data_IF_541738878097
#
_entry.id   IF_541738878097
#
_cell.length_a   1.000
_cell.length_b   1.000
_cell.length_c   1.000
_cell.angle_alpha   90.00
_cell.angle_beta   90.00
_cell.angle_gamma   90.00
#
_symmetry.space_group_name_H-M   'P 1'
#
loop_
_entity.id
_entity.type
_entity.pdbx_description
1 polymer ?
#
# COMPACT_ATOMS: atom_id res chain seq x y z
N UNK A 1 -22.17 26.47 67.23
CA UNK A 1 -22.55 24.80 66.64
C UNK A 1 -22.53 24.76 65.18
N UNK A 2 -21.55 24.69 64.73
CA UNK A 2 -21.11 24.18 63.89
C UNK A 2 -21.62 23.77 62.71
N UNK A 3 -21.34 23.60 61.10
CA UNK A 3 -20.34 23.28 60.82
C UNK A 3 -20.15 23.77 58.89
N UNK A 4 -18.90 22.72 58.68
CA UNK A 4 -17.76 23.32 57.94
C UNK A 4 -18.47 22.55 56.66
N UNK A 5 -18.21 22.80 55.76
CA UNK A 5 -18.98 22.64 54.19
C UNK A 5 -17.54 21.50 53.89
N UNK A 6 -17.32 20.57 53.77
CA UNK A 6 -15.84 19.81 53.00
C UNK A 6 -16.46 19.49 51.40
N UNK A 7 -15.40 20.13 50.96
CA UNK A 7 -15.18 19.66 49.57
C UNK A 7 -15.08 18.05 49.15
N UNK A 8 -15.58 17.43 49.22
CA UNK A 8 -15.31 16.08 48.45
C UNK A 8 -14.51 15.76 47.17
N UNK A 9 -13.06 16.29 47.23
CA UNK A 9 -12.28 15.91 45.72
C UNK A 9 -12.18 14.55 45.15
N UNK A 10 -12.94 13.49 44.60
CA UNK A 10 -13.01 12.45 44.66
C UNK A 10 -12.05 12.03 43.48
N UNK A 11 -11.20 11.57 44.13
CA UNK A 11 -9.91 10.89 43.05
C UNK A 11 -10.55 9.65 42.90
N UNK A 12 -10.17 10.23 41.03
CA UNK A 12 -10.65 8.67 40.69
C UNK A 12 -8.71 8.28 39.96
N UNK A 13 -8.95 7.11 40.92
CA UNK A 13 -7.58 6.56 40.51
C UNK A 13 -7.45 6.18 39.03
N UNK A 14 -7.47 6.41 37.84
CA UNK A 14 -7.59 5.61 36.90
C UNK A 14 -6.18 4.57 36.85
N UNK A 15 -6.59 3.39 36.93
CA UNK A 15 -5.51 2.34 36.94
C UNK A 15 -5.32 2.10 35.61
N UNK A 16 -4.01 2.72 35.23
CA UNK A 16 -3.52 2.29 33.86
C UNK A 16 -3.03 0.81 34.11
N UNK A 17 -3.63 -0.36 34.14
CA UNK A 17 -3.14 -1.27 33.94
C UNK A 17 -2.23 -1.66 32.53
N UNK A 18 -0.74 -1.52 33.10
CA UNK A 18 0.28 -2.19 32.10
C UNK A 18 -0.31 -2.73 31.36
N UNK A 19 -0.04 -2.35 30.23
CA UNK A 19 -0.04 -3.32 28.98
C UNK A 19 0.98 -4.53 28.71
N UNK A 20 0.62 -5.83 28.88
CA UNK A 20 1.89 -6.86 28.61
C UNK A 20 2.53 -6.71 27.28
N UNK A 21 3.79 -6.26 27.15
CA UNK A 21 4.74 -6.66 25.96
C UNK A 21 4.43 -7.78 25.27
N UNK A 22 3.47 -8.16 24.69
CA UNK A 22 3.11 -9.10 23.87
C UNK A 22 2.82 -8.33 22.34
N UNK A 23 2.82 -9.45 21.31
CA UNK A 23 2.67 -8.82 20.04
C UNK A 23 0.82 -8.70 20.10
N UNK A 24 0.13 -7.57 19.57
CA UNK A 24 -1.25 -7.39 19.67
C UNK A 24 -1.96 -7.36 18.55
N UNK A 25 -2.91 -8.39 18.67
CA UNK A 25 -3.96 -8.84 17.64
C UNK A 25 -4.99 -7.19 17.24
N UNK A 26 -5.33 -7.18 16.31
CA UNK A 26 -6.04 -6.60 16.35
C UNK A 26 -7.21 -5.70 16.96
N UNK A 27 -6.86 -4.95 18.06
CA UNK A 27 -8.60 -4.40 18.90
C UNK A 27 -9.61 -4.42 17.90
N UNK A 28 -10.65 -4.49 18.08
CA UNK A 28 -11.76 -3.95 17.42
C UNK A 28 -12.09 -2.66 17.49
N UNK A 29 -11.67 -2.02 15.96
CA UNK A 29 -11.62 -0.58 16.29
C UNK A 29 -12.77 0.15 16.95
N UNK A 30 -12.69 1.44 17.38
CA UNK A 30 -13.83 2.00 18.25
C UNK A 30 -15.01 2.18 17.56
N UNK A 31 -15.96 1.83 18.04
CA UNK A 31 -17.37 2.46 17.12
C UNK A 31 -17.26 3.58 16.70
N UNK A 32 -16.79 4.71 17.35
CA UNK A 32 -16.17 5.99 16.71
C UNK A 32 -15.33 5.95 15.86
N UNK A 33 -14.17 4.92 15.53
CA UNK A 33 -13.23 4.87 14.24
C UNK A 33 -14.04 4.48 13.17
N UNK A 34 -14.98 3.34 13.68
CA UNK A 34 -16.12 2.60 12.18
C UNK A 34 -17.04 3.84 12.16
N UNK A 35 -17.49 4.21 13.01
CA UNK A 35 -18.48 5.06 12.23
C UNK A 35 -17.75 6.56 11.05
N UNK A 36 -16.75 6.92 11.25
CA UNK A 36 -15.70 7.69 10.84
C UNK A 36 -15.30 7.28 9.98
N UNK A 37 -14.98 5.67 9.62
CA UNK A 37 -14.53 5.01 8.24
C UNK A 37 -15.56 5.30 7.67
N UNK A 38 -16.92 4.68 7.97
CA UNK A 38 -17.81 4.96 7.55
C UNK A 38 -18.31 5.95 6.99
N UNK A 39 -18.49 7.27 7.23
CA UNK A 39 -18.63 8.81 7.13
C UNK A 39 -17.66 9.26 5.89
N UNK A 40 -16.30 8.48 6.54
CA UNK A 40 -15.58 8.91 5.10
C UNK A 40 -15.67 8.11 4.32
N UNK A 41 -16.16 6.70 4.14
CA UNK A 41 -16.29 6.39 3.24
C UNK A 41 -17.71 6.89 2.27
N UNK A 42 -18.55 7.23 2.80
CA UNK A 42 -19.92 8.04 2.49
C UNK A 42 -19.76 8.93 1.97
N UNK A 43 -18.74 10.12 2.83
CA UNK A 43 -18.33 11.15 2.29
C UNK A 43 -17.45 11.00 0.86
N UNK A 44 -16.62 10.28 0.96
CA UNK A 44 -16.18 9.94 -0.60
C UNK A 44 -16.87 9.38 -1.64
N UNK A 45 -18.12 8.33 -1.40
CA UNK A 45 -19.16 8.12 -2.48
C UNK A 45 -20.22 9.55 -2.42
N UNK A 46 -19.64 10.14 -1.87
CA UNK A 46 -21.16 11.59 -2.31
C UNK A 46 -20.35 12.54 -2.69
N UNK A 47 -18.62 12.86 -2.45
CA UNK A 47 -18.27 13.80 -3.21
C UNK A 47 -17.31 13.51 -5.13
N UNK A 48 -17.35 12.09 -4.93
CA UNK A 48 -16.90 11.11 -6.36
C UNK A 48 -18.83 11.81 -6.95
N UNK A 49 -18.21 12.34 -8.04
CA UNK A 49 -19.44 12.98 -9.10
C UNK A 49 -20.16 11.59 -10.09
N UNK A 50 -19.28 10.45 -9.50
CA UNK A 50 -19.20 9.14 -10.20
C UNK A 50 -20.20 8.07 -9.50
N UNK A 51 -21.54 7.97 -9.94
CA UNK A 51 -22.53 6.96 -10.06
C UNK A 51 -21.47 5.55 -10.21
N UNK A 52 -21.13 4.65 -9.35
CA UNK A 52 -20.59 3.42 -9.48
C UNK A 52 -21.59 3.03 -10.64
N UNK A 53 -20.59 3.17 -12.09
CA UNK A 53 -20.55 2.45 -13.68
C UNK A 53 -20.21 1.35 -13.02
N UNK A 54 -20.96 0.51 -13.23
CA UNK A 54 -20.21 -0.84 -13.88
C UNK A 54 -19.22 -1.16 -14.29
N UNK A 55 -18.13 -0.05 -14.58
CA UNK A 55 -16.99 -0.22 -14.99
C UNK A 55 -16.16 -1.56 -14.38
N UNK A 56 -16.62 -2.47 -14.50
CA UNK A 56 -15.72 -3.56 -14.46
C UNK A 56 -14.41 -4.40 -13.99
N UNK A 57 -13.65 -3.13 -15.19
CA UNK A 57 -12.48 -3.10 -15.41
C UNK A 57 -11.60 -1.96 -15.09
N UNK A 58 -10.13 -1.67 -14.85
CA UNK A 58 -9.39 -0.56 -15.36
C UNK A 58 -8.16 -1.18 -16.03
N UNK A 59 -8.15 -0.46 -17.20
CA UNK A 59 -7.42 -0.16 -18.38
C UNK A 59 -6.43 0.55 -18.68
N UNK A 60 -5.07 0.87 -17.31
CA UNK A 60 -4.27 1.81 -17.72
C UNK A 60 -2.81 2.50 -18.52
N UNK A 61 -2.36 3.44 -18.93
CA UNK A 61 -1.70 3.63 -19.59
C UNK A 61 -0.55 3.66 -18.38
N UNK A 62 0.42 2.98 -18.82
CA UNK A 62 1.82 2.99 -17.59
C UNK A 62 3.12 3.29 -18.71
N UNK A 63 4.01 3.97 -18.27
CA UNK A 63 5.34 4.65 -18.65
C UNK A 63 6.55 3.86 -17.77
N UNK A 64 7.41 3.44 -18.20
CA UNK A 64 8.30 2.78 -17.42
C UNK A 64 9.51 4.17 -17.73
N UNK A 65 10.83 4.66 -16.58
CA UNK A 65 11.48 5.62 -16.61
C UNK A 65 13.03 4.84 -15.78
N UNK A 66 13.88 4.57 -16.66
CA UNK A 66 15.11 3.88 -16.12
C UNK A 66 16.29 4.90 -16.12
N UNK A 67 16.44 5.21 -14.90
CA UNK A 67 17.50 6.41 -14.52
C UNK A 67 18.63 5.68 -13.91
N UNK A 68 19.87 5.46 -15.02
CA UNK A 68 20.98 4.70 -14.28
C UNK A 68 22.23 5.74 -14.41
N UNK A 69 23.04 4.63 -13.62
CA UNK A 69 24.64 6.00 -12.98
C UNK A 69 25.24 5.22 -14.31
N UNK A 70 24.61 4.48 -14.55
CA UNK A 70 25.52 3.61 -15.86
C UNK A 70 25.10 2.78 -16.72
N UNK A 71 25.58 2.80 -17.80
CA UNK A 71 24.41 1.95 -19.28
C UNK A 71 24.49 0.52 -18.89
N UNK A 72 23.29 0.21 -19.69
CA UNK A 72 22.80 -1.65 -19.55
C UNK A 72 23.08 -1.78 -18.20
N UNK A 73 22.53 -1.44 -16.96
CA UNK A 73 22.17 -1.75 -15.87
C UNK A 73 21.05 -2.90 -15.69
N UNK A 74 19.78 -2.40 -16.49
CA UNK A 74 18.84 -3.24 -16.78
C UNK A 74 18.79 -3.65 -18.50
N UNK A 75 17.55 -4.57 -18.65
CA UNK A 75 17.44 -4.86 -20.28
C UNK A 75 16.04 -4.68 -20.16
N UNK A 76 15.70 -4.24 -21.40
CA UNK A 76 14.43 -3.93 -21.72
C UNK A 76 13.60 -5.65 -21.92
N UNK A 77 14.16 -6.39 -22.19
CA UNK A 77 13.20 -8.17 -21.93
C UNK A 77 12.79 -8.08 -20.37
N UNK A 78 14.03 -7.25 -19.26
CA UNK A 78 13.59 -7.27 -17.84
C UNK A 78 12.42 -6.33 -17.43
N UNK A 79 12.10 -5.12 -17.82
CA UNK A 79 11.23 -4.62 -17.83
C UNK A 79 9.92 -5.05 -18.60
N UNK A 80 10.25 -5.52 -19.56
CA UNK A 80 8.96 -6.26 -20.27
C UNK A 80 8.45 -7.67 -19.17
N UNK A 81 9.11 -8.36 -18.60
CA UNK A 81 8.70 -9.09 -17.82
C UNK A 81 8.08 -8.68 -16.20
N UNK A 82 8.50 -7.14 -16.11
CA UNK A 82 8.17 -6.39 -15.01
C UNK A 82 6.52 -6.11 -15.20
N UNK A 83 6.11 -5.54 -16.47
CA UNK A 83 4.76 -5.31 -16.64
C UNK A 83 4.17 -6.40 -16.73
N UNK A 84 4.35 -7.56 -17.06
CA UNK A 84 3.53 -8.88 -17.59
C UNK A 84 3.14 -9.25 -15.83
N UNK A 85 4.48 -9.39 -14.91
CA UNK A 85 4.23 -9.84 -13.69
C UNK A 85 3.29 -8.97 -12.87
N UNK A 86 3.13 -7.48 -13.13
CA UNK A 86 1.57 -6.53 -12.84
C UNK A 86 0.53 -7.15 -13.75
N UNK A 87 0.73 -7.66 -14.68
CA UNK A 87 -0.54 -7.47 -15.62
C UNK A 87 -1.31 -8.96 -14.76
N UNK A 88 -0.17 -9.98 -14.89
CA UNK A 88 -0.99 -11.65 -14.31
C UNK A 88 -1.26 -11.38 -12.89
N UNK A 89 -0.92 -10.37 -11.75
CA UNK A 89 -0.88 -10.60 -10.60
C UNK A 89 -2.28 -9.75 -10.56
N UNK A 90 -2.66 -8.76 -11.63
CA UNK A 90 -3.86 -7.81 -11.03
C UNK A 90 -5.04 -8.00 -12.21
N UNK A 91 -5.03 -8.74 -13.19
CA UNK A 91 -5.81 -9.03 -14.48
C UNK A 91 -6.99 -10.09 -13.59
N UNK A 92 -6.93 -10.87 -12.60
CA UNK A 92 -7.94 -11.53 -11.91
C UNK A 92 -9.05 -10.33 -10.88
N UNK A 93 -8.13 -9.61 -11.29
CA UNK A 93 -8.73 -8.10 -10.47
C UNK A 93 -9.27 -6.80 -11.25
N UNK A 94 -9.55 -7.25 -12.81
CA UNK A 94 -10.18 -6.66 -13.54
C UNK A 94 -9.16 -5.05 -13.94
N UNK A 95 -7.84 -5.57 -13.72
CA UNK A 95 -6.44 -4.06 -13.65
C UNK A 95 -5.49 -4.76 -14.62
N UNK A 96 -5.30 -3.85 -15.58
CA UNK A 96 -4.29 -4.14 -16.54
C UNK A 96 -3.67 -2.62 -16.43
N UNK A 97 -2.52 -3.20 -17.38
CA UNK A 97 -1.33 -2.21 -17.70
C UNK A 97 -1.71 -1.87 -18.92
N UNK A 98 -1.03 -0.90 -19.65
CA UNK A 98 -0.78 -0.89 -21.37
C UNK A 98 0.73 -0.16 -21.15
N UNK A 99 1.41 -0.59 -21.16
CA UNK A 99 3.22 0.15 -21.14
C UNK A 99 3.04 0.75 -22.78
N UNK A 100 3.04 1.94 -22.57
CA UNK A 100 3.22 2.75 -23.61
C UNK A 100 4.31 2.98 -24.08
N UNK A 101 5.67 3.11 -23.20
CA UNK A 101 7.35 3.03 -23.72
C UNK A 101 8.10 3.14 -22.61
N UNK A 102 8.71 3.22 -22.67
CA UNK A 102 10.23 2.96 -21.80
C UNK A 102 11.12 4.28 -22.07
N UNK A 103 11.88 4.99 -21.18
CA UNK A 103 12.56 5.99 -21.51
C UNK A 103 13.46 5.72 -20.46
N UNK A 104 15.06 5.88 -21.64
CA UNK A 104 16.18 5.52 -20.73
C UNK A 104 16.96 7.01 -20.36
N UNK A 105 17.42 7.45 -19.25
CA UNK A 105 18.02 8.51 -18.58
C UNK A 105 19.80 8.37 -17.55
N UNK A 106 20.36 8.78 -18.21
CA UNK A 106 21.69 8.03 -18.02
C UNK A 106 22.18 9.59 -16.95
N UNK A 107 22.06 9.54 -15.61
CA UNK A 107 22.67 10.35 -14.58
C UNK A 107 22.90 9.91 -13.13
N UNK A 108 24.21 9.59 -12.78
CA UNK A 108 24.53 9.46 -11.65
C UNK A 108 24.18 10.12 -10.95
N UNK A 109 23.39 11.03 -10.72
CA UNK A 109 22.80 12.21 -9.17
C UNK A 109 21.49 11.83 -9.05
N UNK A 110 20.50 11.55 -10.41
CA UNK A 110 19.45 10.89 -10.06
C UNK A 110 19.23 9.63 -10.02
N UNK A 111 20.13 8.54 -10.20
CA UNK A 111 19.92 7.22 -10.24
C UNK A 111 21.08 6.77 -8.58
N UNK A 112 21.18 8.22 -7.70
CA UNK A 112 21.15 7.65 -6.71
C UNK A 112 20.16 7.82 -5.48
N UNK A 113 19.32 8.07 -5.95
CA UNK A 113 18.29 8.42 -5.40
C UNK A 113 17.79 10.17 -4.50
N UNK A 114 18.91 11.29 -5.80
CA UNK A 114 19.39 12.26 -4.87
C UNK A 114 17.82 12.92 -6.16
N UNK A 115 17.61 14.22 -5.04
CA UNK A 115 16.13 15.11 -6.32
C UNK A 115 14.95 14.22 -6.37
N UNK A 116 14.72 13.22 -5.97
CA UNK A 116 13.70 12.28 -6.37
C UNK A 116 12.18 13.15 -7.34
N UNK A 117 11.93 14.01 -6.19
CA UNK A 117 10.48 14.65 -6.34
C UNK A 117 10.90 15.40 -7.49
N UNK A 118 11.75 16.45 -7.95
CA UNK A 118 12.19 16.96 -9.03
C UNK A 118 12.44 16.00 -10.56
N UNK A 119 13.37 14.94 -10.42
CA UNK A 119 13.29 14.22 -11.24
C UNK A 119 12.22 13.76 -11.40
N UNK A 120 11.18 13.26 -10.77
CA UNK A 120 9.78 12.52 -11.14
C UNK A 120 9.12 13.61 -11.76
N UNK A 121 9.07 15.05 -11.24
CA UNK A 121 8.57 15.76 -12.04
C UNK A 121 8.84 16.34 -13.88
N UNK A 122 10.10 15.70 -13.24
CA UNK A 122 11.08 16.27 -15.19
C UNK A 122 10.21 14.91 -16.26
N UNK A 123 10.58 14.20 -15.95
CA UNK A 123 10.32 12.49 -16.96
C UNK A 123 9.17 12.14 -17.12
N UNK A 124 7.90 12.49 -15.89
CA UNK A 124 6.21 12.21 -15.89
C UNK A 124 5.72 12.30 -17.12
N UNK A 125 5.28 11.52 -17.25
CA UNK A 125 4.33 11.39 -19.00
C UNK A 125 3.31 10.87 -18.04
N UNK A 126 1.76 11.30 -19.45
CA UNK A 126 0.89 11.29 -19.28
C UNK A 126 -0.14 12.16 -18.44
N UNK A 127 -1.31 11.36 -17.64
CA UNK A 127 -2.57 12.65 -16.83
C UNK A 127 -2.34 11.86 -15.45
N UNK A 128 -3.46 11.94 -14.91
CA UNK A 128 -3.47 11.93 -13.35
C UNK A 128 -3.82 9.93 -13.47
N UNK A 129 -4.39 9.19 -14.14
CA UNK A 129 -4.90 8.32 -14.59
C UNK A 129 -3.19 7.15 -15.04
N UNK A 130 -2.41 8.02 -15.83
CA UNK A 130 -1.11 7.00 -16.03
C UNK A 130 -0.29 6.64 -14.92
N UNK A 131 0.12 5.53 -14.42
CA UNK A 131 1.19 4.96 -13.93
C UNK A 131 2.24 5.20 -14.70
N UNK A 132 3.50 5.60 -13.93
CA UNK A 132 4.75 5.99 -13.92
C UNK A 132 5.88 5.45 -12.81
N UNK A 133 6.45 4.38 -13.90
CA UNK A 133 7.17 3.38 -12.71
C UNK A 133 8.82 3.71 -13.03
N UNK A 134 9.36 4.19 -11.93
CA UNK A 134 11.13 5.09 -12.09
C UNK A 134 11.65 3.38 -11.13
N UNK A 135 12.76 3.03 -12.54
CA UNK A 135 13.84 2.30 -12.26
C UNK A 135 15.27 3.09 -11.66
N UNK A 136 15.79 3.41 -10.68
CA UNK A 136 16.75 3.95 -10.46
C UNK A 136 17.98 2.83 -9.47
N UNK A 137 18.94 3.02 -10.14
CA UNK A 137 20.46 2.15 -9.61
C UNK A 137 20.67 1.69 -7.82
N UNK A 138 20.18 2.89 -7.34
CA UNK A 138 20.30 2.93 -6.27
C UNK A 138 19.34 3.63 -5.33
N UNK A 139 18.77 2.45 -4.09
CA UNK A 139 17.65 3.70 -3.49
C UNK A 139 18.39 3.51 -2.02
N UNK A 140 18.69 4.61 -1.63
CA UNK A 140 19.36 4.97 -0.45
C UNK A 140 18.23 4.96 0.56
N UNK A 141 18.69 3.42 1.56
CA UNK A 141 17.47 2.86 2.63
C UNK A 141 17.31 1.67 2.39
N UNK A 142 17.81 0.56 2.94
CA UNK A 142 18.27 -0.78 2.40
C UNK A 142 16.58 -1.61 2.55
N UNK A 143 16.66 -2.27 1.83
CA UNK A 143 15.59 -2.93 1.69
C UNK A 143 14.77 -2.78 0.92
N UNK A 144 14.02 -3.54 -0.28
CA UNK A 144 12.70 -4.09 -0.58
C UNK A 144 12.32 -4.78 1.16
N UNK A 145 11.06 -4.49 1.57
CA UNK A 145 10.70 -4.73 2.81
C UNK A 145 10.72 -5.65 3.22
N UNK A 146 12.31 -6.22 3.94
CA UNK A 146 11.88 -7.88 4.58
C UNK A 146 12.12 -7.30 6.46
N UNK A 147 11.21 -7.31 6.46
CA UNK A 147 11.18 -7.18 8.14
C UNK A 147 9.94 -8.03 8.52
N UNK A 148 9.87 -8.99 9.02
CA UNK A 148 9.10 -9.70 9.84
C UNK A 148 9.01 -11.02 9.43
N UNK A 149 9.91 -11.79 8.43
CA UNK A 149 10.21 -13.31 8.41
C UNK A 149 11.27 -13.70 8.21
N UNK A 150 12.19 -13.85 8.84
CA UNK A 150 13.51 -14.35 8.56
C UNK A 150 14.08 -14.99 7.51
N UNK A 151 14.53 -14.87 6.29
CA UNK A 151 15.20 -15.29 5.20
C UNK A 151 14.80 -17.10 4.86
N UNK A 152 14.27 -17.39 6.34
CA UNK A 152 14.56 -19.01 6.87
C UNK A 152 12.73 -19.87 6.59
N UNK A 153 11.86 -18.33 7.19
CA UNK A 153 10.67 -18.77 6.76
C UNK A 153 10.21 -18.44 4.81
N UNK A 154 10.42 -20.12 4.65
CA UNK A 154 9.79 -20.50 3.15
C UNK A 154 8.34 -20.44 3.29
N UNK A 155 7.64 -20.55 2.61
CA UNK A 155 6.05 -21.17 2.75
C UNK A 155 5.85 -21.97 3.87
N UNK A 156 6.50 -21.98 4.96
CA UNK A 156 6.35 -23.04 5.78
C UNK A 156 5.48 -22.48 6.67
N UNK A 157 4.43 -23.51 6.95
CA UNK A 157 3.36 -23.78 7.95
C UNK A 157 2.51 -22.45 7.94
N UNK A 158 1.40 -22.47 8.41
CA UNK A 158 -0.03 -21.60 8.66
C UNK A 158 0.98 -20.56 10.08
N UNK A 159 1.33 -19.58 9.60
CA UNK A 159 1.65 -18.09 10.23
C UNK A 159 0.19 -18.18 11.54
N UNK A 160 0.20 -18.17 12.78
CA UNK A 160 -0.98 -17.73 13.28
C UNK A 160 -0.38 -16.58 14.36
N UNK A 161 -0.50 -15.49 14.28
CA UNK A 161 0.28 -14.28 15.36
C UNK A 161 -1.03 -14.25 16.15
N UNK A 162 -2.33 -14.64 15.73
CA UNK A 162 -3.11 -13.78 16.34
C UNK A 162 -3.73 -15.63 16.74
N UNK A 163 -3.78 -16.18 17.44
CA UNK A 163 -4.51 -17.79 17.72
C UNK A 163 -5.82 -17.77 18.62
N UNK A 164 -6.23 -16.43 19.33
CA UNK A 164 -7.61 -16.16 19.68
C UNK A 164 -8.44 -15.58 18.83
N UNK A 165 -8.04 -15.18 17.66
CA UNK A 165 -8.56 -14.55 16.36
C UNK A 165 -8.72 -15.72 15.34
N UNK A 166 -9.95 -16.37 14.81
CA UNK A 166 -10.62 -17.10 13.79
C UNK A 166 -9.35 -16.85 12.44
N UNK A 167 -8.25 -18.03 11.90
CA UNK A 167 -7.41 -18.15 10.36
C UNK A 167 -6.61 -17.88 11.29
N UNK A 168 -5.37 -18.00 10.17
CA UNK A 168 -4.32 -17.65 9.82
C UNK A 168 -4.05 -16.21 9.66
N UNK A 169 -2.76 -15.79 9.42
CA UNK A 169 -2.25 -14.48 9.15
C UNK A 169 -2.31 -14.51 7.40
N UNK A 170 -2.67 -13.26 6.85
CA UNK A 170 -2.68 -13.74 5.57
C UNK A 170 -1.42 -13.74 4.21
N UNK A 171 -0.43 -14.48 4.84
CA UNK A 171 0.84 -14.56 4.17
C UNK A 171 1.18 -14.70 2.51
N UNK A 172 -0.23 -15.41 2.01
CA UNK A 172 -0.03 -15.15 0.52
C UNK A 172 -0.81 -14.04 -0.06
N UNK A 173 -0.76 -12.88 0.84
CA UNK A 173 -1.64 -11.53 0.02
C UNK A 173 -0.14 -10.65 -0.22
N UNK A 174 -0.18 -10.43 -1.24
CA UNK A 174 0.97 -9.41 -1.44
C UNK A 174 1.01 -7.85 -0.92
N UNK A 175 0.06 -7.58 -0.03
CA UNK A 175 0.43 -6.66 0.95
C UNK A 175 1.44 -7.27 2.54
N UNK A 176 1.73 -8.53 2.55
CA UNK A 176 2.57 -9.05 3.30
C UNK A 176 4.00 -8.80 2.74
N UNK A 177 5.11 -9.16 3.97
CA UNK A 177 6.26 -8.82 3.73
C UNK A 177 7.12 -10.24 3.49
N UNK A 178 6.45 -11.28 3.11
CA UNK A 178 7.11 -12.72 2.81
C UNK A 178 7.55 -12.87 1.72
N UNK A 179 8.64 -13.35 0.98
CA UNK A 179 9.25 -13.67 -0.01
C UNK A 179 8.39 -13.65 -1.21
N UNK A 180 8.60 -13.36 -2.28
CA UNK A 180 8.39 -13.06 -3.52
C UNK A 180 7.91 -14.99 -4.04
N UNK A 181 8.28 -15.56 -3.97
CA UNK A 181 7.52 -17.47 -4.14
C UNK A 181 6.55 -17.37 -3.18
N UNK A 182 5.98 -16.79 -2.19
CA UNK A 182 4.22 -17.19 -0.87
C UNK A 182 3.95 -16.27 -1.82
N UNK A 183 3.62 -14.89 -1.49
CA UNK A 183 2.73 -14.01 -2.51
C UNK A 183 1.64 -14.70 -4.00
N UNK A 184 0.36 -14.75 -3.68
CA UNK A 184 0.33 -14.50 -4.77
C UNK A 184 -1.57 -14.21 -4.71
N UNK A 185 -2.09 -13.34 -3.84
CA UNK A 185 -3.28 -13.09 -3.88
C UNK A 185 -3.75 -11.41 -3.63
N UNK A 186 -4.43 -10.87 -3.81
CA UNK A 186 -4.91 -9.97 -3.20
C UNK A 186 -6.69 -10.43 -2.94
N UNK A 187 -7.42 -9.98 -1.93
CA UNK A 187 -8.47 -10.01 -1.72
C UNK A 187 -9.72 -8.94 -2.30
N UNK A 188 -10.87 -9.34 -2.09
CA UNK A 188 -11.95 -8.99 -2.91
C UNK A 188 -12.34 -7.70 -2.16
N UNK A 189 -11.74 -7.62 -1.07
CA UNK A 189 -12.11 -6.05 -0.23
C UNK A 189 -10.57 -4.94 -0.78
N UNK A 190 -9.49 -5.42 -0.97
CA UNK A 190 -8.40 -4.93 -1.65
C UNK A 190 -8.67 -4.53 -2.73
N UNK A 191 -8.98 -5.34 -4.06
CA UNK A 191 -9.82 -4.90 -5.16
C UNK A 191 -10.83 -3.87 -5.08
N UNK A 192 -11.98 -3.59 -4.44
CA UNK A 192 -12.94 -2.59 -4.00
C UNK A 192 -12.25 -1.11 -3.71
N UNK A 193 -10.97 -1.64 -2.78
CA UNK A 193 -10.50 -0.46 -2.11
C UNK A 193 -9.15 0.21 -3.56
N UNK A 194 -8.95 -0.84 -4.04
CA UNK A 194 -8.04 -0.25 -5.33
C UNK A 194 -9.28 0.70 -6.08
N UNK A 195 -10.66 0.12 -6.61
CA UNK A 195 -10.96 0.85 -7.47
C UNK A 195 -11.58 2.60 -6.85
N UNK A 196 -12.01 2.15 -5.61
CA UNK A 196 -12.65 3.24 -4.98
C UNK A 196 -11.83 4.60 -4.83
N UNK A 197 -10.66 4.10 -4.27
CA UNK A 197 -9.52 5.16 -4.37
C UNK A 197 -8.88 5.25 -6.19
N UNK A 198 -9.27 5.37 -6.83
CA UNK A 198 -8.98 5.14 -8.35
C UNK A 198 -9.97 6.32 -8.55
N UNK A 199 -11.10 6.10 -8.81
CA UNK A 199 -12.28 6.84 -9.27
C UNK A 199 -12.16 8.02 -8.36
N UNK A 200 -12.26 7.71 -7.16
CA UNK A 200 -12.52 9.07 -5.83
C UNK A 200 -11.21 10.37 -5.68
N UNK A 201 -9.83 9.67 -6.50
CA UNK A 201 -8.64 10.89 -6.62
C UNK A 201 -7.97 10.67 -8.23
N UNK A 202 -8.46 9.91 -8.90
CA UNK A 202 -7.77 9.75 -10.15
C UNK A 202 -8.27 10.07 -11.65
N UNK A 203 -9.76 9.35 -11.25
CA UNK A 203 -10.42 9.33 -12.51
C UNK A 203 -10.71 10.43 -13.32
N UNK A 204 -11.19 11.94 -12.10
CA UNK A 204 -12.20 13.10 -12.43
C UNK A 204 -11.15 14.37 -12.57
N UNK A 205 -10.03 13.93 -12.69
CA UNK A 205 -8.49 15.25 -12.89
C UNK A 205 -8.58 15.61 -13.83
#
# INVERSE_FOLDING_TARGET
>A
MRGIFAVLIGLSAALAAAEPSGIRCRSEPSEAFLAESETLHVRTKRESPYTIRNESSLLLDAYFHVVTATPNEITEDQLHQQINVLNDNLAPHDIQFKLRGIDWTLNATWANNTYDYWMKMKLHKGDYKTLNVYFISRMNGGGLGAEAGSPEVGCAEPRDTCPDQPGNDPMFNYMDYTGDACYREFTLGQRARMFENFYAYRANV
#
